data_IF_942023713970
#
_entry.id   IF_942023713970
#
_cell.length_a   1.000
_cell.length_b   1.000
_cell.length_c   1.000
_cell.angle_alpha   90.00
_cell.angle_beta   90.00
_cell.angle_gamma   90.00
#
_symmetry.space_group_name_H-M   'P 1'
#
loop_
_entity.id
_entity.type
_entity.pdbx_description
1 polymer ?
#
# COMPACT_ATOMS: atom_id res chain seq x y z
N UNK A 1 -17.86 -7.44 0.89
CA UNK A 1 -16.59 -6.99 0.70
C UNK A 1 -15.43 -7.36 1.56
N UNK A 2 -14.46 -7.90 1.26
CA UNK A 2 -13.08 -8.59 1.36
C UNK A 2 -12.65 -7.37 2.70
N UNK A 3 -12.66 -8.20 3.74
CA UNK A 3 -11.79 -7.31 5.05
C UNK A 3 -10.82 -6.41 4.66
N UNK A 4 -9.40 -6.60 4.05
CA UNK A 4 -8.34 -6.27 3.88
C UNK A 4 -8.77 -4.65 3.28
N UNK A 5 -9.29 -5.11 1.78
CA UNK A 5 -9.67 -3.73 0.77
C UNK A 5 -10.44 -3.02 1.48
N UNK A 6 -11.43 -3.04 2.26
CA UNK A 6 -12.44 -2.52 2.96
C UNK A 6 -11.81 -1.57 3.84
N UNK A 7 -10.66 -2.29 4.97
CA UNK A 7 -9.94 -1.96 5.74
C UNK A 7 -9.32 -0.83 5.14
N UNK A 8 -8.63 -0.79 3.61
CA UNK A 8 -7.49 -0.07 3.23
C UNK A 8 -8.66 1.31 2.65
N UNK A 9 -9.93 1.20 2.71
CA UNK A 9 -10.51 2.70 2.52
C UNK A 9 -10.61 3.15 3.60
N UNK A 10 -11.31 2.68 4.63
CA UNK A 10 -11.63 2.84 5.78
C UNK A 10 -10.30 3.76 6.49
N UNK A 11 -8.96 3.49 6.26
CA UNK A 11 -7.78 3.89 7.15
C UNK A 11 -7.62 5.10 5.75
N UNK A 12 -7.85 5.14 4.75
CA UNK A 12 -7.49 5.98 3.79
C UNK A 12 -8.35 7.54 4.16
N UNK A 13 -10.13 7.17 4.54
CA UNK A 13 -11.19 8.21 5.10
C UNK A 13 -10.47 8.65 6.60
N UNK A 14 -9.72 8.08 7.65
CA UNK A 14 -9.70 8.46 8.61
C UNK A 14 -8.55 9.30 8.68
N UNK A 15 -7.75 9.19 7.85
CA UNK A 15 -6.29 10.37 7.65
C UNK A 15 -6.51 11.18 6.26
N UNK A 16 -8.09 11.18 6.31
CA UNK A 16 -8.58 12.41 5.60
C UNK A 16 -7.60 12.50 4.09
N UNK A 17 -7.23 10.84 3.27
CA UNK A 17 -6.89 10.83 1.90
C UNK A 17 -7.71 10.51 1.25
N UNK A 18 -7.97 11.90 0.09
CA UNK A 18 -9.39 11.45 -0.83
C UNK A 18 -8.83 11.01 -2.45
N UNK A 19 -8.73 9.86 -2.46
CA UNK A 19 -8.62 9.11 -3.84
C UNK A 19 -9.09 9.70 -5.23
N UNK A 20 -10.08 10.34 -5.02
CA UNK A 20 -10.46 10.55 -6.08
C UNK A 20 -9.65 12.04 -7.26
N UNK A 21 -9.54 11.63 -8.42
CA UNK A 21 -8.51 12.16 -9.49
C UNK A 21 -7.02 11.84 -8.68
N UNK A 22 -6.78 10.45 -7.94
CA UNK A 22 -5.25 10.60 -7.95
C UNK A 22 -5.06 9.29 -8.74
N UNK A 23 -3.49 9.07 -8.81
CA UNK A 23 -3.10 7.73 -9.81
C UNK A 23 -3.32 6.87 -8.62
N UNK A 24 -3.78 5.67 -8.76
CA UNK A 24 -4.13 4.72 -7.60
C UNK A 24 -3.38 3.20 -8.46
N UNK A 25 -1.94 2.60 -8.08
CA UNK A 25 -1.30 1.70 -8.56
C UNK A 25 -1.63 0.62 -7.35
N UNK A 26 -1.90 -0.26 -7.87
CA UNK A 26 -2.00 -1.54 -6.83
C UNK A 26 -1.20 -2.71 -7.56
N UNK A 27 -0.20 -3.20 -6.79
CA UNK A 27 0.88 -4.39 -6.90
C UNK A 27 -0.01 -5.80 -6.67
N UNK A 28 -0.45 -6.51 -7.50
CA UNK A 28 -1.42 -8.07 -7.25
C UNK A 28 -2.78 -8.13 -7.84
N UNK A 29 -2.65 -8.98 -8.20
CA UNK A 29 -4.46 -9.24 -9.09
C UNK A 29 -5.25 -9.79 -8.54
N UNK A 30 -4.98 -10.18 -7.27
CA UNK A 30 -5.76 -11.43 -7.06
C UNK A 30 -7.21 -11.06 -6.37
N UNK A 31 -8.20 -12.08 -6.59
CA UNK A 31 -9.78 -12.33 -6.44
C UNK A 31 -10.08 -11.77 -5.32
N UNK A 32 -9.24 -12.12 -3.97
CA UNK A 32 -8.98 -11.57 -2.45
C UNK A 32 -8.79 -10.57 -2.15
N UNK A 33 -7.78 -9.73 -2.75
CA UNK A 33 -7.46 -8.53 -2.68
C UNK A 33 -7.05 -7.51 -3.85
N UNK A 34 -6.20 -8.06 -4.44
CA UNK A 34 -5.71 -6.93 -6.11
C UNK A 34 -7.32 -6.61 -6.52
N UNK A 35 -7.90 -7.58 -6.76
CA UNK A 35 -8.85 -7.06 -8.05
C UNK A 35 -10.16 -6.11 -6.85
N UNK A 36 -10.29 -6.80 -5.49
CA UNK A 36 -11.37 -5.71 -4.88
C UNK A 36 -11.17 -4.25 -4.68
N UNK A 37 -9.79 -4.27 -4.23
CA UNK A 37 -8.81 -3.10 -4.28
C UNK A 37 -9.00 -2.19 -5.32
N UNK A 38 -9.26 -2.48 -6.63
CA UNK A 38 -8.79 -1.78 -7.55
C UNK A 38 -10.31 -0.96 -7.69
N UNK A 39 -11.19 -1.81 -7.71
CA UNK A 39 -12.78 -1.78 -7.73
C UNK A 39 -13.44 -1.04 -6.94
N UNK A 40 -12.20 -0.77 -5.53
CA UNK A 40 -13.01 0.07 -4.17
C UNK A 40 -12.29 1.61 -5.21
N UNK A 41 -10.77 1.57 -5.11
CA UNK A 41 -10.53 2.62 -5.73
C UNK A 41 -11.07 3.09 -6.85
N UNK A 42 -11.73 2.51 -7.66
CA UNK A 42 -12.21 3.41 -8.79
C UNK A 42 -13.83 3.77 -8.32
N UNK A 43 -14.70 3.18 -8.10
CA UNK A 43 -15.54 3.74 -6.61
C UNK A 43 -15.46 5.14 -6.23
N UNK A 44 -14.18 5.28 -5.68
CA UNK A 44 -14.13 6.93 -5.37
C UNK A 44 -13.48 7.49 -6.30
N UNK A 45 -13.44 7.59 -7.58
CA UNK A 45 -13.09 8.35 -8.57
C UNK A 45 -11.33 8.33 -9.01
N UNK A 46 -10.89 7.22 -8.65
CA UNK A 46 -9.13 7.15 -8.28
C UNK A 46 -8.84 6.85 -10.28
N UNK A 47 -8.00 6.92 -10.79
CA UNK A 47 -7.35 6.25 -11.83
C UNK A 47 -6.56 5.16 -11.11
N UNK A 48 -6.78 4.45 -12.06
CA UNK A 48 -6.10 2.68 -10.82
C UNK A 48 -5.75 2.11 -11.71
N UNK A 49 -4.35 1.44 -12.23
CA UNK A 49 -3.68 0.74 -12.22
C UNK A 49 -2.98 -0.37 -11.73
N UNK A 50 -3.15 -1.60 -12.42
CA UNK A 50 -3.57 -3.02 -11.94
C UNK A 50 -2.02 -3.40 -12.35
N UNK A 51 -0.51 -3.46 -10.85
CA UNK A 51 0.71 -3.97 -11.74
C UNK A 51 0.71 -5.53 -11.44
N UNK A 52 1.13 -6.56 -12.23
CA UNK A 52 1.78 -7.94 -11.70
C UNK A 52 2.74 -8.44 -12.17
N UNK A 53 2.88 -9.83 -11.96
CA UNK A 53 4.33 -10.37 -12.48
C UNK A 53 4.18 -10.55 -13.84
N UNK A 54 3.41 -9.73 -14.55
CA UNK A 54 3.72 -9.93 -16.40
C UNK A 54 3.83 -8.23 -16.46
N UNK A 55 3.56 -7.12 -15.33
CA UNK A 55 3.59 -6.04 -16.27
C UNK A 55 5.26 -5.64 -16.22
N UNK A 56 5.65 -4.81 -17.47
CA UNK A 56 6.59 -4.11 -18.10
C UNK A 56 6.92 -2.64 -17.55
N UNK A 57 8.30 -2.21 -16.72
CA UNK A 57 8.05 -1.04 -16.48
C UNK A 57 7.57 -0.98 -14.84
N UNK A 58 7.82 -2.24 -14.13
CA UNK A 58 6.52 -1.84 -12.78
C UNK A 58 7.62 -1.00 -11.97
N UNK A 59 8.32 -0.24 -12.10
CA UNK A 59 9.44 0.90 -11.57
C UNK A 59 8.64 2.03 -11.69
N UNK A 60 8.60 2.05 -13.28
CA UNK A 60 7.74 3.69 -13.40
C UNK A 60 6.27 3.77 -13.41
N UNK A 61 5.93 2.42 -13.17
CA UNK A 61 4.49 2.53 -12.79
C UNK A 61 4.15 2.79 -11.31
N UNK A 62 4.73 1.99 -10.34
CA UNK A 62 4.61 2.70 -9.16
C UNK A 62 5.17 4.28 -9.06
N UNK A 63 5.99 4.43 -9.47
CA UNK A 63 7.09 6.06 -9.66
C UNK A 63 5.48 7.61 -9.86
N UNK A 64 4.95 6.65 -10.95
CA UNK A 64 3.78 8.15 -10.84
C UNK A 64 2.68 7.39 -9.75
N UNK A 65 2.50 6.68 -8.84
CA UNK A 65 1.56 6.48 -7.79
C UNK A 65 1.33 7.45 -7.32
N UNK A 66 0.24 8.45 -6.69
CA UNK A 66 0.07 8.91 -5.83
C UNK A 66 0.10 7.81 -4.31
N UNK A 67 -1.06 7.15 -4.85
CA UNK A 67 -1.10 6.14 -3.93
C UNK A 67 -0.93 4.21 -4.20
N UNK A 68 -0.23 3.81 -3.64
CA UNK A 68 0.34 2.94 -3.95
C UNK A 68 -0.26 1.95 -2.80
N UNK A 69 -0.32 0.84 -3.47
CA UNK A 69 -0.88 -0.68 -2.77
C UNK A 69 -0.22 -1.90 -3.04
N UNK A 70 0.63 -2.00 -2.41
CA UNK A 70 1.53 -3.44 -2.40
C UNK A 70 0.80 -4.79 -1.98
N UNK A 71 0.50 -5.58 -2.95
CA UNK A 71 -0.34 -6.87 -2.48
C UNK A 71 0.43 -8.12 -3.42
N UNK A 72 1.53 -8.41 -3.54
CA UNK A 72 1.98 -9.29 -4.68
C UNK A 72 2.39 -10.63 -3.59
N UNK A 73 3.12 -9.95 -2.48
CA UNK A 73 2.71 -11.23 -1.44
C UNK A 73 4.30 -11.96 -1.66
N UNK A 74 5.30 -11.12 -2.07
CA UNK A 74 6.72 -10.47 -2.61
C UNK A 74 7.63 -10.12 -1.76
N UNK A 75 8.45 -10.14 -1.07
CA UNK A 75 9.53 -9.74 0.00
C UNK A 75 10.33 -8.54 -0.62
N UNK A 76 10.36 -7.53 -0.37
CA UNK A 76 11.10 -6.48 -0.46
C UNK A 76 11.12 -6.20 -2.60
N UNK A 77 9.60 -6.26 -2.96
CA UNK A 77 9.61 -6.13 -4.51
C UNK A 77 9.55 -4.40 -4.58
N UNK A 78 9.03 -3.71 -3.97
CA UNK A 78 9.09 -2.65 -3.73
C UNK A 78 10.20 -2.30 -2.73
N UNK A 79 11.23 -0.91 -3.58
CA UNK A 79 11.92 -0.59 -3.21
C UNK A 79 12.25 1.20 -2.79
N UNK A 80 12.73 1.54 -2.18
CA UNK A 80 12.53 2.86 -2.19
C UNK A 80 12.87 3.94 -3.20
N UNK A 81 13.43 3.54 -4.83
CA UNK A 81 13.50 3.86 -5.38
C UNK A 81 12.22 4.12 -6.57
N UNK A 82 11.46 3.35 -5.78
CA UNK A 82 10.13 2.52 -6.47
C UNK A 82 8.63 3.85 -6.19
N UNK A 83 8.94 4.53 -5.24
CA UNK A 83 8.36 5.38 -4.37
C UNK A 83 8.17 7.17 -4.46
N UNK A 84 7.29 7.43 -5.18
CA UNK A 84 7.35 9.01 -5.65
C UNK A 84 7.34 9.30 -4.41
N UNK A 85 8.10 10.46 -4.43
CA UNK A 85 8.16 11.32 -2.66
C UNK A 85 6.90 11.89 -2.58
N UNK A 86 6.35 11.60 -1.11
CA UNK A 86 4.55 12.41 -0.45
C UNK A 86 4.13 11.25 -0.79
N UNK A 87 4.10 9.90 -1.80
CA UNK A 87 3.43 8.90 -1.96
C UNK A 87 2.62 8.42 -0.40
N UNK A 88 1.49 8.11 -0.75
CA UNK A 88 0.59 6.79 0.55
C UNK A 88 0.93 5.58 -0.02
N UNK A 89 2.15 4.80 0.94
CA UNK A 89 2.26 3.46 0.39
C UNK A 89 1.27 2.75 1.52
N UNK A 90 0.72 1.83 1.02
CA UNK A 90 -0.01 0.79 1.91
C UNK A 90 0.29 -0.92 1.49
N UNK A 91 0.91 -1.31 2.52
CA UNK A 91 1.61 -2.60 2.27
C UNK A 91 0.82 -3.85 3.23
N UNK A 92 -0.14 -4.25 2.10
CA UNK A 92 -1.42 -5.68 2.55
C UNK A 92 -0.25 -6.85 2.67
N UNK A 93 0.50 -7.19 2.35
CA UNK A 93 1.71 -8.38 2.30
C UNK A 93 1.54 -8.37 3.12
N UNK A 94 1.40 -10.18 3.59
CA UNK A 94 2.03 -10.86 5.12
C UNK A 94 3.07 -11.90 4.45
N UNK A 95 4.03 -11.71 4.49
CA UNK A 95 5.55 -12.26 3.84
C UNK A 95 5.78 -12.49 5.49
N UNK A 96 7.02 -14.09 5.05
CA UNK A 96 8.04 -14.14 5.74
C UNK A 96 9.23 -13.80 5.73
N UNK A 97 10.42 -13.66 5.89
CA UNK A 97 11.80 -13.42 5.10
C UNK A 97 12.80 -14.64 5.39
N UNK A 98 13.79 -14.50 5.12
CA UNK A 98 14.61 -15.37 5.52
C UNK A 98 14.73 -16.26 6.97
N UNK A 99 14.54 -15.05 8.21
CA UNK A 99 14.54 -15.60 8.94
C UNK A 99 13.38 -15.80 10.10
N UNK A 100 12.23 -15.89 8.89
CA UNK A 100 10.99 -15.86 9.70
C UNK A 100 10.49 -15.09 10.05
N UNK A 101 10.90 -13.93 9.89
CA UNK A 101 9.89 -13.03 10.96
C UNK A 101 9.06 -12.06 9.84
N UNK A 102 7.68 -11.70 10.19
CA UNK A 102 6.92 -11.24 9.53
C UNK A 102 7.28 -9.76 8.40
N UNK A 103 6.84 -10.29 7.33
CA UNK A 103 7.09 -8.22 6.40
C UNK A 103 6.39 -8.52 5.72
N UNK A 104 6.63 -7.13 4.32
CA UNK A 104 5.70 -7.23 3.74
C UNK A 104 6.26 -6.98 2.32
N UNK A 105 5.65 -6.57 1.40
CA UNK A 105 6.45 -6.57 -0.17
C UNK A 105 7.62 -5.33 -0.37
N UNK A 106 7.58 -4.22 0.68
CA UNK A 106 7.70 -2.71 0.65
C UNK A 106 8.56 -2.91 1.52
N UNK A 107 10.34 -2.64 0.93
CA UNK A 107 10.95 -2.34 1.79
C UNK A 107 11.12 -0.59 2.82
N UNK A 108 10.65 -1.38 3.70
CA UNK A 108 10.01 -0.32 4.70
C UNK A 108 11.08 0.82 5.41
N UNK A 109 12.07 0.34 5.77
CA UNK A 109 12.78 1.24 6.00
C UNK A 109 13.08 2.57 4.80
N UNK A 110 13.48 2.15 4.07
CA UNK A 110 14.01 2.84 2.75
C UNK A 110 12.71 3.96 2.19
N UNK A 111 11.43 2.77 2.22
CA UNK A 111 10.19 3.46 1.82
C UNK A 111 9.94 4.83 2.97
N UNK A 112 9.73 4.37 4.15
CA UNK A 112 9.69 5.42 5.18
C UNK A 112 10.25 6.96 5.05
N UNK A 113 11.76 7.23 4.02
CA UNK A 113 12.33 8.64 4.35
C UNK A 113 11.61 9.12 3.25
N UNK A 114 11.16 8.39 2.19
CA UNK A 114 10.33 9.00 0.60
C UNK A 114 9.06 9.17 0.86
N UNK A 115 8.12 8.46 1.15
CA UNK A 115 6.59 8.32 1.52
C UNK A 115 6.09 8.85 2.13
N UNK A 116 4.86 9.71 2.19
CA UNK A 116 4.40 10.78 3.06
C UNK A 116 3.37 10.23 4.23
N UNK A 117 3.30 8.88 3.57
CA UNK A 117 2.16 8.03 4.27
C UNK A 117 2.71 6.75 4.61
N UNK A 118 2.96 5.87 5.12
CA UNK A 118 3.52 4.63 5.56
C UNK A 118 3.14 3.50 6.37
N UNK A 119 2.48 2.41 5.38
CA UNK A 119 2.35 1.37 7.26
C UNK A 119 3.17 -0.04 6.95
N UNK A 120 3.56 0.06 7.83
CA UNK A 120 4.62 -1.18 8.45
C UNK A 120 4.08 -2.59 8.42
N UNK A 121 4.62 -3.79 8.36
CA UNK A 121 4.06 -5.02 8.48
C UNK A 121 5.26 -5.69 9.69
N UNK A 122 4.76 -6.39 10.20
CA UNK A 122 3.24 -6.34 11.04
C UNK A 122 2.71 -5.02 11.67
N UNK A 123 1.69 -4.79 11.97
CA UNK A 123 1.26 -3.80 12.75
C UNK A 123 0.52 -2.53 11.89
N UNK A 124 0.71 -2.95 10.50
CA UNK A 124 -0.51 -2.16 9.39
C UNK A 124 -1.81 -2.39 9.18
N UNK A 125 -1.58 -2.75 8.21
CA UNK A 125 -3.20 -3.20 7.36
C UNK A 125 -3.52 -4.59 7.95
N UNK A 126 -2.84 -5.42 8.44
CA UNK A 126 -2.73 -6.66 8.60
C UNK A 126 -4.16 -6.77 9.89
N UNK A 127 -4.12 -6.14 11.14
CA UNK A 127 -5.03 -5.89 11.93
C UNK A 127 -6.04 -4.95 11.73
N UNK A 128 -6.77 -5.57 10.80
CA UNK A 128 -7.70 -4.39 10.43
C UNK A 128 -8.75 -3.56 11.57
N UNK A 129 -8.74 -4.54 12.08
CA UNK A 129 -9.56 -4.14 13.07
C UNK A 129 -9.31 -3.66 14.37
N UNK A 130 -8.18 -3.30 14.41
CA UNK A 130 -7.26 -1.89 15.23
C UNK A 130 -6.95 -1.09 14.74
N UNK A 131 -8.09 -0.34 14.46
CA UNK A 131 -8.16 0.91 13.84
C UNK A 131 -6.96 1.81 14.78
N UNK A 132 -6.58 1.98 16.00
CA UNK A 132 -5.78 3.18 16.86
C UNK A 132 -4.63 2.63 16.53
N UNK A 133 -4.20 1.09 16.26
CA UNK A 133 -2.83 0.98 16.29
C UNK A 133 -2.46 1.25 14.40
N UNK A 134 -3.55 1.73 13.66
CA UNK A 134 -3.55 2.16 12.16
C UNK A 134 -3.22 3.22 12.27
N UNK A 135 -3.80 4.02 13.04
CA UNK A 135 -3.65 5.44 13.26
C UNK A 135 -2.03 6.01 13.66
N UNK A 136 -1.83 5.01 15.00
CA UNK A 136 -0.65 5.54 15.35
C UNK A 136 0.45 4.89 14.16
N UNK A 137 0.42 4.29 13.68
CA UNK A 137 1.41 3.37 12.62
C UNK A 137 1.60 4.75 11.50
N UNK A 138 0.56 4.79 11.19
CA UNK A 138 0.15 6.27 10.21
C UNK A 138 1.30 7.83 10.16
N UNK A 139 0.75 8.34 11.79
CA UNK A 139 0.98 9.25 12.35
C UNK A 139 2.43 8.99 12.44
N UNK A 140 3.62 8.15 12.96
CA UNK A 140 4.82 7.94 12.84
C UNK A 140 5.33 8.21 11.70
N UNK A 141 4.57 7.76 10.74
CA UNK A 141 5.42 7.84 9.22
C UNK A 141 5.28 9.12 8.59
N UNK A 142 3.84 9.69 8.74
CA UNK A 142 3.92 11.46 8.97
C UNK A 142 4.55 12.06 9.38
N UNK A 143 5.01 11.96 10.37
CA UNK A 143 6.25 12.71 11.22
C UNK A 143 7.52 12.43 10.70
N UNK A 144 7.78 11.42 9.76
CA UNK A 144 9.12 10.98 9.45
C UNK A 144 9.08 11.79 8.07
N UNK A 145 7.95 12.27 7.29
CA UNK A 145 7.79 12.32 5.79
C UNK A 145 7.79 13.87 5.40
#
# INVERSE_FOLDING_TARGET
LPCTPAGVMRMLQEYGIDPAGKRCVIIGRSNIVGKPQALLMLRENATVTICHSRTQGLKEECLRADILVAAAGKTGLVTGDMIKPGAVVIDVAMNRNAEGKLCGDVEFAAAQEIAGYITPVPGGVGPMTRAMLMENTLLAARMHG
#
